data_IF_473397212308
#
_entry.id   IF_473397212308
#
_cell.length_a   1.000
_cell.length_b   1.000
_cell.length_c   1.000
_cell.angle_alpha   90.00
_cell.angle_beta   90.00
_cell.angle_gamma   90.00
#
_symmetry.space_group_name_H-M   'P 1'
#
loop_
_entity.id
_entity.type
_entity.pdbx_description
1 polymer ?
#
# COMPACT_ATOMS: atom_id res chain seq x y z
N UNK A 1 -16.51 -6.44 -2.43
CA UNK A 1 -16.34 -6.98 -1.60
C UNK A 1 -16.29 -6.19 0.12
N UNK A 2 -16.72 -6.66 1.22
CA UNK A 2 -16.81 -6.06 2.13
C UNK A 2 -15.63 -6.05 3.19
N UNK A 3 -15.12 -7.43 3.19
CA UNK A 3 -13.70 -7.58 4.37
C UNK A 3 -13.08 -8.87 3.17
N UNK A 4 -11.83 -8.43 4.10
CA UNK A 4 -10.90 -9.40 3.16
C UNK A 4 -10.34 -11.02 4.50
N UNK A 5 -10.70 -12.22 3.87
CA UNK A 5 -10.26 -12.86 4.70
C UNK A 5 -8.53 -13.34 5.39
N UNK A 6 -8.92 -13.45 6.44
CA UNK A 6 -7.51 -13.46 7.41
C UNK A 6 -5.86 -14.08 6.14
N UNK A 7 -6.77 -15.44 5.80
CA UNK A 7 -5.49 -16.19 4.63
C UNK A 7 -5.29 -15.37 4.06
N UNK A 8 -5.24 -13.83 3.49
CA UNK A 8 -4.33 -13.10 2.72
C UNK A 8 -3.42 -13.12 3.48
N UNK A 9 -2.86 -13.19 4.36
CA UNK A 9 -1.41 -13.26 4.77
C UNK A 9 -0.81 -14.51 4.43
N UNK A 10 -0.99 -15.20 4.00
CA UNK A 10 -0.34 -16.63 3.48
C UNK A 10 0.02 -16.32 1.90
N UNK A 11 -0.45 -15.69 1.22
CA UNK A 11 -0.35 -15.08 0.05
C UNK A 11 1.43 -14.62 -0.01
N UNK A 12 2.34 -15.06 0.81
CA UNK A 12 3.85 -14.44 0.54
C UNK A 12 4.34 -13.91 -0.84
N UNK A 13 4.30 -14.53 -1.63
CA UNK A 13 4.49 -14.33 -3.01
C UNK A 13 3.66 -13.01 -3.85
N UNK A 14 2.74 -12.53 -3.15
CA UNK A 14 1.99 -11.67 -3.78
C UNK A 14 2.79 -10.45 -3.84
N UNK A 15 3.19 -9.93 -5.39
CA UNK A 15 4.12 -8.73 -5.42
C UNK A 15 3.12 -7.61 -5.67
N UNK A 16 1.76 -7.47 -6.08
CA UNK A 16 0.63 -6.53 -6.27
C UNK A 16 -0.84 -7.23 -6.17
N UNK A 17 -1.25 -6.55 -5.37
CA UNK A 17 -2.78 -6.60 -5.44
C UNK A 17 -3.51 -5.05 -5.91
N UNK A 18 -4.67 -5.39 -6.72
CA UNK A 18 -5.76 -4.61 -6.61
C UNK A 18 -6.84 -5.20 -5.86
N UNK A 19 -7.91 -4.72 -4.98
CA UNK A 19 -8.86 -4.44 -4.30
C UNK A 19 -9.77 -2.90 -4.38
N UNK A 20 -9.30 -2.16 -5.43
CA UNK A 20 -10.01 -1.01 -5.80
C UNK A 20 -11.25 -1.40 -6.13
N UNK A 21 -12.39 -0.08 -6.04
CA UNK A 21 -13.99 -0.54 -6.30
C UNK A 21 -14.33 -1.46 -5.35
N UNK A 22 -14.33 -1.54 -4.48
CA UNK A 22 -14.97 -2.23 -3.28
C UNK A 22 -15.28 -2.11 -2.06
N UNK A 23 -16.16 -2.56 -1.05
CA UNK A 23 -16.80 -2.01 0.03
C UNK A 23 -15.76 -2.21 1.30
N UNK A 24 -14.78 -2.41 1.13
CA UNK A 24 -13.72 -2.67 2.61
C UNK A 24 -13.85 -1.46 3.20
N UNK A 25 -14.73 -2.19 4.72
CA UNK A 25 -14.62 -1.06 5.68
C UNK A 25 -13.45 -1.13 6.54
N UNK A 26 -12.76 -2.39 6.72
CA UNK A 26 -11.70 -2.59 7.25
C UNK A 26 -10.31 -3.58 6.86
N UNK A 27 -9.26 -3.59 7.00
CA UNK A 27 -7.82 -4.40 6.36
C UNK A 27 -8.07 -5.49 7.78
N UNK A 28 -6.93 -6.71 7.28
CA UNK A 28 -6.94 -7.82 8.08
C UNK A 28 -5.64 -7.46 8.66
N UNK A 29 -5.31 -7.73 9.67
CA UNK A 29 -3.93 -7.27 10.16
C UNK A 29 -2.74 -8.17 9.51
N UNK A 30 -3.16 -9.49 9.14
CA UNK A 30 -2.45 -10.12 8.22
C UNK A 30 -1.86 -9.91 7.05
N UNK A 31 -2.69 -8.93 6.62
CA UNK A 31 -2.19 -8.25 5.37
C UNK A 31 -0.66 -7.57 5.35
N UNK A 32 -0.08 -7.54 6.50
CA UNK A 32 1.30 -6.81 7.14
C UNK A 32 2.50 -8.39 6.98
N UNK A 33 1.64 -9.56 6.69
CA UNK A 33 2.46 -11.03 6.19
C UNK A 33 3.33 -10.78 5.05
N UNK A 34 2.72 -9.76 3.63
CA UNK A 34 2.86 -9.88 2.68
C UNK A 34 4.33 -9.06 3.05
N UNK A 35 5.52 -9.51 2.79
CA UNK A 35 6.71 -8.83 2.58
C UNK A 35 7.32 -8.69 1.27
N UNK A 36 6.81 -9.53 0.43
CA UNK A 36 7.06 -9.37 -0.83
C UNK A 36 5.87 -8.21 -2.13
N UNK A 37 4.90 -7.38 -1.20
CA UNK A 37 3.69 -7.11 -1.67
C UNK A 37 4.80 -5.34 -2.08
N UNK A 38 4.39 -5.09 -3.38
CA UNK A 38 5.33 -3.79 -3.88
C UNK A 38 3.93 -2.92 -3.86
N UNK A 39 2.69 -3.25 -4.37
CA UNK A 39 2.19 -2.47 -5.12
C UNK A 39 0.79 -2.59 -4.07
N UNK A 40 -0.05 -1.99 -3.69
CA UNK A 40 -1.83 -2.09 -2.77
C UNK A 40 -2.31 -0.90 -3.20
N UNK A 41 -3.43 -1.51 -4.48
CA UNK A 41 -4.78 -0.68 -4.54
C UNK A 41 -6.12 -0.82 -4.00
N UNK A 42 -5.89 0.26 -3.02
CA UNK A 42 -7.29 0.32 -2.31
C UNK A 42 -8.45 1.17 -2.47
N UNK A 43 -8.21 1.97 -3.88
CA UNK A 43 -8.77 3.17 -3.90
C UNK A 43 -10.75 2.97 -4.44
N UNK A 44 -11.40 3.91 -3.64
CA UNK A 44 -12.55 3.30 -4.19
C UNK A 44 -13.09 2.54 -2.93
N UNK A 45 -12.68 2.38 -1.83
CA UNK A 45 -12.99 1.60 -0.97
C UNK A 45 -14.26 2.10 0.07
N UNK A 46 -14.39 1.64 1.65
CA UNK A 46 -15.41 2.63 2.77
C UNK A 46 -14.31 2.10 3.93
N UNK A 47 -12.53 1.78 3.73
CA UNK A 47 -11.78 1.84 4.84
C UNK A 47 -11.77 3.21 5.71
N UNK A 48 -12.34 3.21 7.11
CA UNK A 48 -12.10 4.45 7.90
C UNK A 48 -10.40 4.46 8.72
N UNK A 49 -9.95 3.36 8.79
CA UNK A 49 -8.71 3.01 9.68
C UNK A 49 -7.61 2.34 8.83
N UNK A 50 -6.32 2.59 9.15
CA UNK A 50 -5.38 1.67 8.97
C UNK A 50 -4.86 0.46 9.48
N UNK A 51 -4.54 -0.47 9.38
CA UNK A 51 -3.97 -1.33 10.58
C UNK A 51 -2.28 -0.99 10.95
N UNK A 52 -2.10 -0.40 11.74
CA UNK A 52 -0.74 0.07 12.48
C UNK A 52 0.08 -0.73 11.84
N UNK A 53 -0.03 -2.37 11.57
CA UNK A 53 1.22 -3.20 11.68
C UNK A 53 1.28 -3.52 9.73
N UNK A 54 0.57 -3.23 9.14
CA UNK A 54 0.27 -3.18 7.86
C UNK A 54 2.13 -2.27 7.16
N UNK A 55 1.71 -1.51 7.37
CA UNK A 55 3.20 -0.66 6.80
C UNK A 55 4.88 -1.07 7.38
N UNK A 56 4.54 -1.31 8.37
CA UNK A 56 5.46 -2.28 9.06
C UNK A 56 6.15 -3.97 8.63
N UNK A 57 5.24 -4.73 8.38
CA UNK A 57 5.01 -5.59 7.80
C UNK A 57 5.25 -6.13 6.42
N UNK A 58 4.87 -4.73 5.59
CA UNK A 58 4.71 -4.97 4.29
C UNK A 58 6.49 -4.00 3.72
N UNK A 59 7.37 -4.60 3.81
CA UNK A 59 8.71 -4.35 4.10
C UNK A 59 8.89 -3.56 2.35
N UNK A 60 8.33 -4.26 1.64
CA UNK A 60 8.50 -3.86 0.29
C UNK A 60 7.50 -2.93 -0.32
N UNK A 61 6.60 -2.85 0.39
CA UNK A 61 5.26 -1.74 -0.06
C UNK A 61 6.06 -0.49 -0.64
N UNK A 62 5.58 -0.02 -1.38
CA UNK A 62 6.68 1.14 -2.59
C UNK A 62 4.90 1.80 -2.97
N UNK A 63 3.92 1.48 -3.41
CA UNK A 63 2.79 2.17 -3.76
C UNK A 63 1.24 1.61 -3.19
N UNK A 64 0.93 2.49 -2.37
CA UNK A 64 -0.50 2.64 -1.61
C UNK A 64 -1.15 3.33 -2.17
N UNK A 65 -2.52 3.16 -2.74
CA UNK A 65 -3.77 3.81 -3.25
C UNK A 65 -4.97 3.91 -2.37
N UNK A 66 -5.17 4.62 -1.45
CA UNK A 66 -5.83 4.99 -0.63
C UNK A 66 -7.17 6.40 -1.31
N UNK A 67 -7.05 6.42 -2.61
CA UNK A 67 -8.26 7.23 -2.87
C UNK A 67 -9.69 6.80 -2.97
N UNK A 68 -10.63 8.00 -2.33
CA UNK A 68 -11.75 7.35 -2.31
C UNK A 68 -12.41 6.62 -1.08
N UNK A 69 -11.34 6.65 -0.07
CA UNK A 69 -11.85 6.21 1.36
C UNK A 69 -12.02 7.09 2.36
N UNK A 70 -12.61 6.22 3.36
CA UNK A 70 -12.71 7.77 4.60
C UNK A 70 -11.24 7.89 5.44
N UNK A 71 -10.21 7.01 5.19
CA UNK A 71 -8.99 6.78 5.87
C UNK A 71 -8.13 7.82 5.03
N UNK A 72 -7.45 8.98 5.41
CA UNK A 72 -6.72 10.07 5.14
C UNK A 72 -5.07 9.78 5.03
N UNK A 73 -4.21 10.03 4.47
CA UNK A 73 -2.73 10.29 4.55
C UNK A 73 -2.13 10.80 5.95
N UNK A 74 -3.14 11.45 6.17
CA UNK A 74 -2.44 11.78 7.64
C UNK A 74 -2.57 11.23 8.79
N UNK A 75 -3.71 9.86 8.81
CA UNK A 75 -4.34 8.79 9.63
C UNK A 75 -3.01 8.00 9.70
N UNK A 76 -2.20 7.74 8.51
CA UNK A 76 -1.10 6.92 7.98
C UNK A 76 0.25 7.27 8.94
N UNK A 77 0.21 8.94 8.71
CA UNK A 77 1.49 9.40 10.15
C UNK A 77 2.06 8.79 11.20
N UNK A 78 0.94 8.41 11.26
CA UNK A 78 1.03 7.88 12.66
C UNK A 78 1.24 5.91 13.27
N UNK A 79 1.09 5.70 11.65
CA UNK A 79 1.40 4.26 11.72
C UNK A 79 2.20 3.80 11.76
N UNK A 80 3.02 2.61 12.37
CA UNK A 80 4.26 1.97 12.62
C UNK A 80 4.56 1.74 10.85
N UNK A 81 5.96 2.22 10.88
CA UNK A 81 6.57 2.14 9.36
C UNK A 81 6.35 2.82 8.40
N UNK A 82 5.74 3.87 8.79
CA UNK A 82 5.68 4.68 7.50
C UNK A 82 6.39 5.59 7.12
N UNK A 83 7.65 6.15 7.96
CA UNK A 83 8.67 6.41 7.62
C UNK A 83 9.62 6.15 6.38
N UNK A 84 9.25 4.77 6.92
CA UNK A 84 10.54 3.59 5.67
C UNK A 84 9.41 3.73 4.85
N UNK A 85 7.92 3.51 4.97
CA UNK A 85 6.90 3.44 3.75
C UNK A 85 7.15 4.63 2.79
N UNK A 86 7.35 5.98 3.38
CA UNK A 86 6.94 7.11 2.53
C UNK A 86 8.80 7.88 2.07
N UNK A 87 9.94 7.09 2.49
CA UNK A 87 10.81 6.54 2.37
C UNK A 87 11.23 5.70 0.87
N UNK A 88 10.53 4.24 0.29
CA UNK A 88 10.64 3.95 -0.27
C UNK A 88 9.36 4.78 -1.50
N UNK A 89 8.58 5.55 -1.31
CA UNK A 89 7.43 6.12 -1.93
C UNK A 89 8.38 7.13 -2.56
N UNK A 90 8.94 7.94 -2.50
CA UNK A 90 9.62 9.06 -2.63
C UNK A 90 11.01 8.36 -3.49
N UNK A 91 11.72 7.48 -3.22
CA UNK A 91 12.99 6.76 -3.89
C UNK A 91 12.56 5.93 -5.38
N UNK A 92 11.33 5.74 -5.30
CA UNK A 92 10.24 5.07 -6.26
C UNK A 92 10.02 6.28 -7.50
N UNK A 93 9.46 7.03 -6.87
CA UNK A 93 9.07 8.72 -7.66
C UNK A 93 10.24 9.06 -8.43
N UNK A 94 11.26 9.34 -7.44
CA UNK A 94 12.45 10.02 -8.33
C UNK A 94 12.83 9.32 -9.04
N UNK A 95 13.33 7.87 -8.57
CA UNK A 95 13.92 6.96 -9.69
C UNK A 95 12.97 7.26 -11.51
N UNK A 96 12.00 7.32 -11.36
CA UNK A 96 11.05 7.34 -12.18
C UNK A 96 10.87 9.04 -12.95
N UNK A 97 11.06 9.93 -12.24
CA UNK A 97 11.35 11.48 -13.12
C UNK A 97 12.86 11.03 -13.61
N UNK A 98 13.57 10.44 -12.54
CA UNK A 98 15.37 10.37 -13.31
C UNK A 98 14.89 9.73 -14.73
N UNK A 99 14.50 8.57 -14.75
CA UNK A 99 14.05 7.65 -15.89
C UNK A 99 13.84 8.14 -17.18
N UNK A 100 12.80 9.29 -17.23
CA UNK A 100 12.22 10.05 -18.33
C UNK A 100 12.79 11.10 -18.29
N UNK A 101 13.60 11.82 -17.72
CA UNK A 101 14.97 12.61 -18.01
C UNK A 101 15.74 11.84 -19.67
N UNK A 102 16.57 10.95 -18.88
CA UNK A 102 17.12 9.75 -20.02
C UNK A 102 16.51 9.50 -20.77
N UNK A 103 15.48 9.06 -21.34
CA UNK A 103 14.42 8.98 -22.09
C UNK A 103 14.25 9.79 -23.20
N UNK A 104 14.57 10.88 -22.69
CA UNK A 104 14.23 12.14 -24.20
C UNK A 104 15.43 12.61 -24.95
N UNK A 105 16.22 11.99 -25.45
CA UNK A 105 17.39 12.14 -26.42
C UNK A 105 17.62 11.20 -26.54
N UNK A 106 17.08 11.09 -28.07
CA UNK A 106 17.46 10.38 -29.24
C UNK A 106 16.25 10.63 -30.51
#
# INVERSE_FOLDING_TARGET
LKVLPLTIGHCCSLVEADFSSNLLGELPSTLGNLQNIKVLQLANNGLRSFPAKILKGCSQLSTLDLHGNEVTIEDLREVEGWAEFDERRRSKHSKQIEFSIMGSSG
#
